data_IF_247089884709
#
_entry.id   IF_247089884709
#
_cell.length_a   1.000
_cell.length_b   1.000
_cell.length_c   1.000
_cell.angle_alpha   90.00
_cell.angle_beta   90.00
_cell.angle_gamma   90.00
#
_symmetry.space_group_name_H-M   'P 1'
#
loop_
_entity.id
_entity.type
_entity.pdbx_description
1 polymer ?
#
# COMPACT_ATOMS: atom_id res chain seq x y z
N UNK A 1 -35.83 -2.61 0.82
CA UNK A 1 -36.84 -2.74 1.20
C UNK A 1 -38.44 -1.77 1.00
N UNK A 2 -37.97 -0.54 1.56
CA UNK A 2 -39.20 0.58 0.69
C UNK A 2 -39.72 0.37 -0.78
N UNK A 3 -38.52 0.10 -1.56
CA UNK A 3 -38.48 -0.25 -3.20
C UNK A 3 -40.35 -1.46 -2.87
N UNK A 4 -39.42 -2.22 -2.58
CA UNK A 4 -39.94 -3.57 -2.39
C UNK A 4 -41.51 -4.02 -1.29
N UNK A 5 -41.53 -2.85 -0.51
CA UNK A 5 -43.08 -2.68 -0.25
C UNK A 5 -43.80 -2.22 -0.72
N UNK A 6 -43.16 -1.19 -1.26
CA UNK A 6 -44.13 -0.12 -2.43
C UNK A 6 -44.75 -0.52 -3.49
N UNK A 7 -43.93 -1.66 -4.30
CA UNK A 7 -43.86 -2.37 -5.23
C UNK A 7 -44.69 -3.32 -5.44
N UNK A 8 -44.98 -4.14 -4.19
CA UNK A 8 -45.63 -5.11 -3.61
C UNK A 8 -47.67 -4.69 -3.12
N UNK A 9 -47.74 -3.70 -2.54
CA UNK A 9 -48.60 -3.28 -2.02
C UNK A 9 -49.51 -2.39 -3.13
N UNK A 10 -48.60 -1.50 -4.41
CA UNK A 10 -49.20 -1.05 -5.30
C UNK A 10 -48.86 -2.37 -6.85
N UNK A 11 -48.53 -3.01 -6.67
CA UNK A 11 -48.60 -3.68 -8.04
C UNK A 11 -49.35 -5.05 -7.56
N UNK A 12 -49.73 -5.64 -6.30
CA UNK A 12 -50.74 -6.74 -6.16
C UNK A 12 -52.04 -6.89 -6.89
N UNK A 13 -52.46 -5.86 -6.67
CA UNK A 13 -54.18 -6.03 -7.37
C UNK A 13 -53.67 -5.83 -8.72
N UNK A 14 -53.35 -5.27 -9.70
CA UNK A 14 -52.56 -5.61 -10.81
C UNK A 14 -52.26 -6.58 -11.58
N UNK A 15 -51.21 -7.39 -10.55
CA UNK A 15 -50.36 -8.32 -11.36
C UNK A 15 -51.53 -9.31 -10.95
N UNK A 16 -52.63 -9.65 -10.02
CA UNK A 16 -53.57 -10.41 -9.31
C UNK A 16 -54.80 -10.32 -10.68
N UNK A 17 -55.22 -9.41 -11.26
CA UNK A 17 -56.08 -9.04 -12.13
C UNK A 17 -55.52 -9.42 -13.43
N UNK A 18 -54.24 -8.95 -13.70
CA UNK A 18 -53.95 -9.73 -15.22
C UNK A 18 -53.30 -11.38 -15.24
N UNK A 19 -53.13 -12.07 -13.91
CA UNK A 19 -52.86 -13.51 -13.85
C UNK A 19 -54.43 -14.10 -13.52
N UNK A 20 -55.32 -13.50 -13.04
CA UNK A 20 -56.20 -13.81 -12.88
C UNK A 20 -57.29 -13.77 -14.44
N UNK A 21 -57.33 -12.83 -15.07
CA UNK A 21 -57.24 -13.08 -16.76
C UNK A 21 -56.84 -14.26 -17.79
N UNK A 22 -55.68 -13.86 -17.77
CA UNK A 22 -55.15 -15.15 -17.97
C UNK A 22 -55.45 -16.77 -17.75
N UNK A 23 -55.56 -16.91 -16.84
CA UNK A 23 -56.23 -18.03 -15.95
C UNK A 23 -57.94 -18.13 -17.05
N UNK A 24 -58.72 -17.22 -16.56
CA UNK A 24 -60.17 -17.27 -16.84
C UNK A 24 -59.82 -17.47 -18.58
N UNK A 25 -59.53 -17.29 -19.10
CA UNK A 25 -59.35 -17.41 -20.64
C UNK A 25 -58.71 -18.70 -21.05
N UNK A 26 -57.95 -19.03 -20.37
CA UNK A 26 -57.54 -20.81 -20.68
C UNK A 26 -58.33 -21.38 -20.11
N UNK A 27 -59.49 -21.53 -19.28
CA UNK A 27 -59.83 -22.23 -18.45
C UNK A 27 -61.19 -22.00 -19.60
N UNK A 28 -62.02 -20.68 -20.04
CA UNK A 28 -62.63 -20.86 -21.05
C UNK A 28 -62.10 -21.85 -22.43
N UNK A 29 -61.07 -21.86 -22.80
CA UNK A 29 -60.34 -22.09 -24.26
C UNK A 29 -60.77 -24.03 -23.28
N UNK A 30 -60.38 -24.53 -21.99
CA UNK A 30 -60.50 -25.73 -22.36
C UNK A 30 -62.00 -26.36 -21.98
N UNK A 31 -62.95 -25.45 -21.78
CA UNK A 31 -64.19 -25.50 -21.83
C UNK A 31 -64.78 -25.73 -23.00
N UNK A 32 -64.54 -24.83 -23.89
CA UNK A 32 -64.80 -25.18 -25.37
C UNK A 32 -63.78 -26.18 -26.00
N UNK A 33 -62.96 -26.50 -25.76
CA UNK A 33 -62.50 -27.77 -26.14
C UNK A 33 -62.74 -29.45 -25.33
N UNK A 34 -63.06 -29.37 -24.36
CA UNK A 34 -64.33 -30.28 -23.77
C UNK A 34 -65.20 -30.73 -24.46
N UNK A 35 -66.14 -29.56 -24.88
CA UNK A 35 -67.55 -29.34 -24.73
C UNK A 35 -67.38 -30.38 -26.56
N UNK A 36 -66.11 -29.95 -27.31
CA UNK A 36 -66.17 -30.81 -28.69
C UNK A 36 -66.06 -32.20 -28.45
N UNK A 37 -65.49 -32.71 -27.50
CA UNK A 37 -65.66 -34.34 -27.07
C UNK A 37 -66.85 -34.72 -26.63
N UNK A 38 -66.81 -35.90 -27.52
CA UNK A 38 -68.04 -36.83 -27.58
C UNK A 38 -68.54 -37.52 -26.23
N UNK A 39 -68.20 -36.78 -24.54
CA UNK A 39 -68.65 -37.43 -23.68
C UNK A 39 -69.44 -36.64 -22.91
N UNK A 40 -70.76 -36.52 -23.00
CA UNK A 40 -71.21 -35.45 -21.84
C UNK A 40 -71.92 -35.64 -20.27
N UNK A 41 -71.33 -36.53 -20.10
CA UNK A 41 -71.18 -37.05 -18.49
C UNK A 41 -70.03 -36.36 -17.85
N UNK A 42 -68.53 -36.80 -18.75
CA UNK A 42 -67.32 -35.86 -18.02
C UNK A 42 -66.86 -34.49 -17.99
N UNK A 43 -68.14 -33.93 -19.60
CA UNK A 43 -68.28 -32.45 -19.48
C UNK A 43 -68.20 -32.08 -18.20
N UNK A 44 -69.37 -32.33 -17.50
CA UNK A 44 -70.29 -31.97 -16.42
C UNK A 44 -68.94 -31.82 -15.24
N UNK A 45 -68.69 -33.21 -14.91
CA UNK A 45 -67.89 -33.53 -14.01
C UNK A 45 -66.21 -32.45 -13.96
N UNK A 46 -65.53 -32.88 -15.19
CA UNK A 46 -64.40 -31.61 -15.89
C UNK A 46 -65.13 -30.46 -15.27
N UNK A 47 -65.86 -30.03 -15.83
CA UNK A 47 -66.53 -28.38 -15.80
C UNK A 47 -66.57 -28.23 -13.46
N UNK A 48 -67.00 -29.18 -13.23
CA UNK A 48 -67.19 -29.04 -11.61
C UNK A 48 -65.84 -28.81 -11.05
N UNK A 49 -64.60 -29.73 -11.81
CA UNK A 49 -63.45 -29.87 -10.88
C UNK A 49 -62.39 -28.06 -11.73
N UNK A 50 -62.87 -28.17 -12.68
CA UNK A 50 -62.45 -26.39 -13.33
C UNK A 50 -62.98 -25.20 -12.27
N UNK A 51 -64.23 -25.35 -12.04
CA UNK A 51 -64.83 -24.16 -11.26
C UNK A 51 -64.05 -24.08 -9.56
N UNK A 52 -64.01 -25.76 -9.16
CA UNK A 52 -63.22 -25.71 -7.72
C UNK A 52 -61.99 -25.29 -7.45
N UNK A 53 -61.39 -25.80 -8.09
CA UNK A 53 -59.53 -25.10 -9.02
C UNK A 53 -59.77 -23.58 -8.69
N UNK A 54 -60.18 -22.58 -9.31
CA UNK A 54 -59.69 -21.87 -9.72
C UNK A 54 -60.46 -21.06 -9.60
N UNK A 55 -61.09 -21.12 -8.28
CA UNK A 55 -62.44 -20.29 -7.94
C UNK A 55 -63.02 -19.12 -9.11
N UNK A 56 -63.84 -20.19 -10.23
CA UNK A 56 -64.55 -19.36 -10.94
C UNK A 56 -66.15 -19.83 -11.17
N UNK A 57 -67.26 -18.90 -11.31
CA UNK A 57 -68.10 -19.22 -11.37
C UNK A 57 -68.86 -19.62 -13.30
N UNK A 58 -69.48 -20.71 -13.09
CA UNK A 58 -70.00 -21.28 -14.44
C UNK A 58 -71.48 -21.38 -14.40
N UNK A 59 -71.85 -21.33 -15.10
CA UNK A 59 -73.43 -21.52 -15.73
C UNK A 59 -73.80 -21.80 -17.05
N UNK A 60 -74.26 -22.76 -16.94
CA UNK A 60 -74.51 -23.14 -18.42
C UNK A 60 -76.05 -23.58 -18.52
N UNK A 61 -76.45 -22.82 -20.09
CA UNK A 61 -77.93 -22.98 -20.27
C UNK A 61 -77.96 -23.24 -21.78
N UNK A 62 -79.07 -24.30 -22.07
CA UNK A 62 -79.05 -24.53 -22.71
C UNK A 62 -80.01 -23.65 -23.66
N UNK A 63 -79.93 -23.22 -25.41
CA UNK A 63 -80.47 -22.36 -26.13
C UNK A 63 -82.43 -22.17 -26.14
N UNK A 64 -82.70 -22.95 -25.65
CA UNK A 64 -83.67 -22.72 -25.07
C UNK A 64 -84.42 -22.33 -23.72
N UNK A 65 -83.40 -21.71 -22.90
CA UNK A 65 -83.02 -21.49 -21.21
C UNK A 65 -83.29 -22.37 -20.47
N UNK A 66 -83.15 -23.61 -20.72
CA UNK A 66 -83.38 -24.34 -19.96
C UNK A 66 -81.31 -24.47 -18.99
N UNK A 67 -81.70 -24.43 -17.61
CA UNK A 67 -80.03 -24.66 -17.02
C UNK A 67 -79.49 -25.99 -17.11
N UNK A 68 -78.47 -26.33 -17.20
CA UNK A 68 -77.78 -27.32 -17.30
C UNK A 68 -76.93 -27.22 -16.44
N UNK A 69 -76.52 -26.39 -16.30
CA UNK A 69 -75.38 -26.73 -14.70
C UNK A 69 -75.26 -25.42 -13.96
N UNK A 70 -75.48 -25.66 -12.62
CA UNK A 70 -75.14 -23.94 -12.07
C UNK A 70 -74.64 -24.87 -10.77
N UNK A 71 -73.56 -23.44 -10.80
CA UNK A 71 -72.60 -24.28 -9.34
C UNK A 71 -73.01 -22.79 -8.04
N UNK A 72 -73.94 -22.26 -7.05
CA UNK A 72 -73.81 -21.12 -6.26
C UNK A 72 -72.81 -21.52 -5.69
N UNK A 73 -71.80 -20.64 -5.24
CA UNK A 73 -71.33 -20.03 -4.37
C UNK A 73 -71.95 -20.20 -3.41
N UNK A 74 -71.27 -20.34 -1.69
CA UNK A 74 -71.64 -21.11 -0.59
C UNK A 74 -72.82 -19.75 -0.69
N UNK A 75 -73.05 -18.45 -0.87
CA UNK A 75 -73.72 -17.41 -0.27
C UNK A 75 -75.03 -17.50 -1.42
N UNK A 76 -75.79 -17.61 -0.95
CA UNK A 76 -77.44 -17.41 -1.86
C UNK A 76 -77.43 -15.65 -2.28
N UNK A 77 -77.07 -14.61 -2.09
CA UNK A 77 -76.22 -13.26 -2.52
C UNK A 77 -76.18 -13.36 -3.55
N UNK A 78 -74.79 -14.17 -3.46
CA UNK A 78 -74.16 -13.96 -4.73
C UNK A 78 -74.68 -14.82 -6.19
N UNK A 79 -74.89 -16.05 -5.83
CA UNK A 79 -76.14 -16.59 -6.72
C UNK A 79 -77.31 -15.82 -7.25
N UNK A 80 -77.83 -15.18 -6.67
CA UNK A 80 -78.72 -14.05 -7.23
C UNK A 80 -78.03 -13.19 -7.96
N UNK A 81 -76.96 -13.00 -7.25
CA UNK A 81 -76.32 -11.49 -8.30
C UNK A 81 -75.59 -12.41 -9.32
N UNK A 82 -74.87 -12.92 -9.69
CA UNK A 82 -74.59 -13.61 -10.61
C UNK A 82 -76.30 -13.81 -11.83
N UNK A 83 -77.12 -14.60 -11.39
CA UNK A 83 -77.63 -14.64 -11.84
C UNK A 83 -78.67 -13.35 -13.11
N UNK A 84 -78.46 -12.42 -12.08
CA UNK A 84 -78.94 -11.01 -12.86
C UNK A 84 -78.07 -10.75 -13.87
N UNK A 85 -76.46 -10.99 -13.46
CA UNK A 85 -75.53 -10.25 -14.63
C UNK A 85 -75.70 -11.24 -16.05
N UNK A 86 -76.26 -12.47 -15.87
CA UNK A 86 -76.50 -13.47 -17.19
C UNK A 86 -77.25 -12.70 -18.19
N UNK A 87 -78.37 -12.19 -17.56
CA UNK A 87 -78.88 -10.82 -18.20
C UNK A 87 -78.27 -10.05 -19.57
N UNK A 88 -77.11 -9.47 -18.94
CA UNK A 88 -76.26 -8.42 -19.23
C UNK A 88 -75.25 -8.95 -20.40
N UNK A 89 -74.68 -10.31 -19.99
CA UNK A 89 -73.63 -10.95 -20.86
C UNK A 89 -75.10 -11.49 -22.22
N UNK A 90 -75.78 -11.90 -22.31
CA UNK A 90 -76.99 -12.17 -22.99
C UNK A 90 -76.82 -10.93 -24.01
N UNK A 91 -77.13 -10.16 -23.76
CA UNK A 91 -77.91 -8.61 -24.55
C UNK A 91 -76.14 -8.37 -24.99
N UNK A 92 -75.17 -8.47 -24.50
CA UNK A 92 -74.02 -8.03 -25.18
C UNK A 92 -73.68 -9.03 -25.81
N UNK A 93 -73.61 -10.27 -25.95
CA UNK A 93 -73.48 -11.29 -26.96
C UNK A 93 -74.63 -11.57 -27.95
N UNK A 94 -75.67 -10.70 -28.23
CA UNK A 94 -76.67 -10.63 -28.83
C UNK A 94 -76.17 -9.39 -29.68
N UNK A 95 -75.54 -8.83 -29.00
CA UNK A 95 -75.61 -7.05 -29.64
C UNK A 95 -73.91 -7.10 -30.52
N UNK A 96 -72.70 -8.03 -29.71
CA UNK A 96 -71.66 -8.32 -30.90
C UNK A 96 -71.44 -9.27 -31.71
N UNK A 97 -72.80 -9.61 -32.42
CA UNK A 97 -72.98 -11.12 -33.25
C UNK A 97 -72.14 -12.21 -33.26
N UNK A 98 -70.52 -11.88 -32.21
CA UNK A 98 -69.73 -12.78 -31.70
C UNK A 98 -70.25 -14.23 -31.16
N UNK A 99 -69.97 -15.77 -31.05
CA UNK A 99 -69.87 -16.31 -30.68
C UNK A 99 -69.12 -16.32 -28.95
N UNK A 100 -68.65 -15.10 -28.79
CA UNK A 100 -67.51 -15.02 -27.42
C UNK A 100 -67.77 -13.47 -27.35
N UNK A 101 -68.13 -13.21 -25.73
CA UNK A 101 -68.11 -12.16 -25.38
C UNK A 101 -67.20 -12.17 -23.68
N UNK A 102 -66.22 -10.73 -24.03
CA UNK A 102 -65.63 -10.67 -22.93
C UNK A 102 -65.92 -9.47 -22.16
N UNK A 103 -66.23 -9.25 -21.02
CA UNK A 103 -65.90 -7.42 -20.45
C UNK A 103 -66.00 -7.57 -19.03
N UNK A 104 -65.93 -6.33 -17.91
CA UNK A 104 -65.54 -6.64 -16.92
C UNK A 104 -67.24 -5.90 -16.41
N UNK A 105 -68.01 -6.38 -15.56
CA UNK A 105 -68.45 -5.50 -14.25
C UNK A 105 -68.29 -5.21 -12.98
N UNK A 106 -68.75 -4.45 -12.54
CA UNK A 106 -68.87 -4.52 -11.29
C UNK A 106 -69.60 -4.91 -10.47
N UNK A 107 -68.56 -5.30 -9.48
CA UNK A 107 -69.41 -6.23 -8.26
C UNK A 107 -70.68 -5.89 -7.37
N UNK A 108 -70.44 -6.17 -6.35
CA UNK A 108 -71.45 -5.83 -5.26
C UNK A 108 -70.92 -4.75 -4.21
N UNK A 109 -69.62 -4.24 -4.25
CA UNK A 109 -69.22 -3.45 -3.79
C UNK A 109 -68.08 -2.41 -4.99
N UNK A 110 -68.18 -1.33 -5.51
CA UNK A 110 -68.00 -0.73 -6.60
C UNK A 110 -66.85 -0.58 -6.78
N UNK A 111 -65.52 -1.05 -5.78
CA UNK A 111 -64.24 -1.17 -5.54
C UNK A 111 -64.01 -2.69 -6.24
N UNK A 112 -64.74 -3.58 -6.62
CA UNK A 112 -64.66 -4.94 -7.01
C UNK A 112 -65.17 -5.21 -8.36
N UNK A 113 -64.01 -5.62 -9.41
CA UNK A 113 -64.53 -5.90 -10.68
C UNK A 113 -64.41 -7.36 -10.55
N UNK A 114 -65.85 -7.70 -11.70
CA UNK A 114 -65.88 -9.57 -12.28
C UNK A 114 -65.35 -9.43 -13.45
N UNK A 115 -64.65 -10.56 -14.09
CA UNK A 115 -64.28 -10.70 -15.71
C UNK A 115 -65.59 -11.68 -15.79
N UNK A 116 -66.54 -11.22 -16.51
CA UNK A 116 -67.72 -12.00 -17.27
C UNK A 116 -67.64 -12.39 -18.70
N UNK A 117 -67.70 -13.90 -18.70
CA UNK A 117 -67.61 -14.04 -20.23
C UNK A 117 -68.65 -15.20 -20.44
N UNK A 118 -69.40 -15.12 -21.95
CA UNK A 118 -70.52 -15.38 -22.74
C UNK A 118 -69.97 -16.13 -23.70
N UNK A 119 -69.94 -17.64 -24.15
CA UNK A 119 -69.91 -17.78 -24.98
C UNK A 119 -70.61 -19.27 -25.21
N UNK A 120 -71.00 -19.15 -26.78
CA UNK A 120 -71.90 -20.13 -27.70
C UNK A 120 -70.90 -21.25 -28.43
N UNK A 121 -70.95 -22.49 -27.37
CA UNK A 121 -70.66 -23.54 -27.81
C UNK A 121 -71.87 -24.24 -28.42
N UNK A 122 -71.05 -24.41 -30.23
CA UNK A 122 -71.78 -25.10 -31.17
C UNK A 122 -70.63 -26.37 -31.39
N UNK A 123 -71.44 -27.89 -31.09
CA UNK A 123 -70.65 -28.77 -31.66
C UNK A 123 -72.04 -29.81 -32.33
N UNK A 124 -71.33 -30.36 -33.72
CA UNK A 124 -71.78 -31.23 -34.48
C UNK A 124 -72.45 -32.64 -33.47
N UNK A 125 -74.14 -32.45 -34.22
CA UNK A 125 -75.02 -33.07 -33.10
C UNK A 125 -75.25 -32.75 -31.88
N UNK A 126 -74.98 -31.95 -31.08
CA UNK A 126 -75.50 -31.51 -30.13
C UNK A 126 -76.11 -30.42 -29.55
N UNK A 127 -76.61 -30.34 -29.09
CA UNK A 127 -77.48 -29.29 -28.82
C UNK A 127 -76.92 -27.50 -28.30
N UNK A 128 -76.62 -26.42 -29.07
CA UNK A 128 -76.35 -25.56 -28.68
C UNK A 128 -76.36 -25.37 -27.43
N UNK A 129 -74.69 -24.76 -26.48
CA UNK A 129 -75.30 -24.20 -24.98
C UNK A 129 -74.56 -23.20 -25.24
N UNK A 130 -75.05 -21.91 -23.98
CA UNK A 130 -74.53 -20.76 -23.08
C UNK A 130 -73.45 -20.99 -21.96
N UNK A 131 -72.33 -20.71 -22.32
CA UNK A 131 -71.62 -20.88 -21.41
C UNK A 131 -71.30 -19.53 -20.38
N UNK A 132 -71.72 -19.42 -19.40
CA UNK A 132 -71.30 -18.11 -18.87
C UNK A 132 -70.36 -18.43 -17.48
N UNK A 133 -69.50 -17.23 -17.50
CA UNK A 133 -68.33 -17.37 -16.63
C UNK A 133 -68.10 -16.41 -15.87
N UNK A 134 -67.96 -16.31 -14.73
CA UNK A 134 -67.71 -15.03 -14.00
C UNK A 134 -66.66 -15.28 -12.73
N UNK A 135 -65.59 -14.58 -13.00
CA UNK A 135 -64.02 -14.42 -12.29
C UNK A 135 -63.88 -13.15 -11.31
N UNK A 136 -63.99 -13.33 -10.33
CA UNK A 136 -63.51 -12.31 -9.26
C UNK A 136 -61.89 -11.68 -9.42
N UNK A 137 -62.12 -10.68 -9.70
CA UNK A 137 -60.47 -9.94 -10.17
C UNK A 137 -59.73 -9.22 -8.76
N UNK A 138 -60.50 -9.79 -7.87
CA UNK A 138 -60.00 -9.11 -6.23
C UNK A 138 -59.80 -10.53 -5.37
N UNK A 139 -58.16 -10.51 -4.77
CA UNK A 139 -57.97 -11.29 -4.18
C UNK A 139 -59.17 -11.48 -3.01
N UNK A 140 -59.45 -13.09 -2.21
CA UNK A 140 -60.10 -13.24 -1.30
C UNK A 140 -59.47 -11.95 0.20
N UNK A 141 -59.98 -11.73 0.80
CA UNK A 141 -59.57 -10.73 1.75
C UNK A 141 -58.95 -10.87 2.48
N UNK A 142 -58.69 -12.32 2.84
CA UNK A 142 -57.85 -13.25 3.94
C UNK A 142 -56.44 -13.37 3.46
N UNK A 143 -56.21 -13.43 2.40
CA UNK A 143 -55.25 -13.59 1.76
C UNK A 143 -54.46 -12.29 1.55
N UNK A 144 -54.95 -10.89 1.29
CA UNK A 144 -54.45 -9.50 1.18
C UNK A 144 -53.86 -9.34 2.93
N UNK A 145 -54.90 -9.65 3.78
CA UNK A 145 -54.51 -9.30 4.83
C UNK A 145 -53.83 -10.31 5.51
N UNK A 146 -53.28 -11.50 5.52
CA UNK A 146 -52.43 -12.62 5.77
C UNK A 146 -50.99 -11.65 4.98
N UNK A 147 -51.11 -11.67 3.72
CA UNK A 147 -49.88 -10.43 3.02
C UNK A 147 -49.49 -10.04 3.65
N UNK A 148 -50.66 -8.74 3.71
CA UNK A 148 -50.14 -7.78 4.62
C UNK A 148 -49.14 -7.62 6.10
N UNK A 149 -50.01 -8.57 6.60
CA UNK A 149 -49.26 -8.75 8.32
C UNK A 149 -47.85 -9.48 8.03
N UNK A 150 -47.50 -10.47 7.02
CA UNK A 150 -46.22 -10.97 6.69
C UNK A 150 -45.26 -10.61 6.21
N UNK A 151 -45.79 -8.91 5.43
CA UNK A 151 -45.02 -7.98 4.99
C UNK A 151 -44.40 -7.20 6.23
N UNK A 152 -45.27 -6.48 6.81
CA UNK A 152 -45.00 -6.21 8.59
C UNK A 152 -43.85 -7.02 9.15
N UNK A 153 -44.18 -8.05 9.41
CA UNK A 153 -43.51 -8.75 9.94
C UNK A 153 -41.74 -8.76 9.60
N UNK A 154 -41.77 -9.34 8.37
CA UNK A 154 -40.62 -9.26 7.29
C UNK A 154 -39.94 -7.77 7.57
N UNK A 155 -40.78 -7.06 7.36
CA UNK A 155 -39.72 -5.28 7.35
C UNK A 155 -39.40 -5.22 8.93
N UNK A 156 -39.91 -5.73 10.21
CA UNK A 156 -39.42 -5.20 11.51
C UNK A 156 -38.48 -6.15 11.51
N UNK A 157 -38.29 -7.35 10.98
CA UNK A 157 -37.33 -8.60 11.52
C UNK A 157 -35.93 -7.84 10.78
N UNK A 158 -35.74 -7.71 9.29
CA UNK A 158 -34.65 -7.32 8.34
C UNK A 158 -34.58 -5.82 8.99
N UNK A 159 -35.44 -5.10 9.51
CA UNK A 159 -34.86 -3.77 9.99
C UNK A 159 -33.86 -3.71 11.03
N UNK A 160 -34.20 -4.43 12.49
CA UNK A 160 -33.37 -5.47 13.78
C UNK A 160 -32.17 -5.86 13.06
N UNK A 161 -32.34 -6.73 11.72
CA UNK A 161 -31.21 -7.65 11.83
C UNK A 161 -30.29 -6.54 11.04
N UNK A 162 -30.56 -5.49 9.84
CA UNK A 162 -30.05 -4.19 9.30
C UNK A 162 -29.73 -3.58 10.49
N UNK A 163 -29.94 -3.10 11.71
CA UNK A 163 -29.19 -2.51 12.55
C UNK A 163 -28.23 -3.72 13.22
N UNK A 164 -28.27 -4.64 13.50
CA UNK A 164 -27.34 -5.78 14.89
C UNK A 164 -25.93 -5.52 13.60
N UNK A 165 -26.37 -5.59 12.27
CA UNK A 165 -25.36 -5.88 10.89
C UNK A 165 -24.33 -4.47 11.10
N UNK A 166 -25.12 -3.23 11.37
CA UNK A 166 -24.52 -1.99 10.87
C UNK A 166 -23.81 -1.82 12.40
N UNK A 167 -24.13 -2.33 13.51
CA UNK A 167 -23.71 -2.18 14.72
C UNK A 167 -22.54 -2.75 14.66
N UNK A 168 -22.55 -4.16 14.58
CA UNK A 168 -21.51 -4.74 14.39
C UNK A 168 -20.40 -4.47 13.39
N UNK A 169 -20.32 -3.92 12.30
CA UNK A 169 -19.95 -3.55 11.16
C UNK A 169 -19.09 -2.38 12.21
N UNK A 170 -19.89 -1.15 12.51
CA UNK A 170 -19.16 -0.05 13.52
C UNK A 170 -17.87 -0.50 14.06
N UNK A 171 -18.24 -1.64 14.89
CA UNK A 171 -17.27 -2.18 15.76
C UNK A 171 -16.19 -2.56 15.41
N UNK A 172 -16.00 -3.17 14.30
CA UNK A 172 -14.85 -4.10 14.10
C UNK A 172 -14.52 -3.33 12.23
N UNK A 173 -15.18 -2.32 11.79
CA UNK A 173 -14.25 -1.75 10.80
C UNK A 173 -14.16 0.28 11.08
N UNK A 174 -15.33 0.28 11.69
CA UNK A 174 -15.27 1.91 11.89
C UNK A 174 -14.57 2.04 12.62
N UNK A 175 -14.35 1.79 14.09
CA UNK A 175 -13.56 2.13 15.36
C UNK A 175 -11.92 1.72 14.83
N UNK A 176 -11.57 0.62 14.41
CA UNK A 176 -10.03 0.91 13.94
C UNK A 176 -9.58 1.67 13.52
N UNK A 177 -10.10 1.92 12.31
CA UNK A 177 -9.93 3.04 11.17
C UNK A 177 -9.76 4.48 11.92
N UNK A 178 -10.76 4.90 12.82
CA UNK A 178 -10.49 5.86 13.17
C UNK A 178 -9.59 6.15 14.36
N UNK A 179 -9.66 4.79 14.75
CA UNK A 179 -8.42 4.92 15.67
C UNK A 179 -6.90 4.94 14.97
N UNK A 180 -6.79 4.83 13.73
CA UNK A 180 -5.53 5.03 12.73
C UNK A 180 -5.70 6.45 12.25
N UNK A 181 -6.39 7.18 11.91
CA UNK A 181 -6.67 8.44 11.35
C UNK A 181 -6.08 9.26 12.63
N UNK A 182 -6.97 9.05 13.89
CA UNK A 182 -6.36 9.92 14.86
C UNK A 182 -4.97 9.61 15.23
N UNK A 183 -4.35 8.31 15.39
CA UNK A 183 -2.68 8.34 15.31
C UNK A 183 -2.32 9.06 14.20
N UNK A 184 -2.69 8.92 13.00
CA UNK A 184 -1.98 9.82 11.71
C UNK A 184 -2.11 11.47 11.64
N UNK A 185 -3.03 11.91 12.88
CA UNK A 185 -3.38 13.41 13.06
C UNK A 185 -1.93 13.85 14.00
N UNK A 186 -1.76 12.58 15.38
CA UNK A 186 -0.59 13.04 16.42
C UNK A 186 0.47 12.79 15.03
N UNK A 187 0.88 12.05 14.43
CA UNK A 187 2.23 11.87 13.78
C UNK A 187 2.67 13.04 12.94
N UNK A 188 1.41 13.29 11.90
CA UNK A 188 1.16 14.94 11.43
C UNK A 188 1.59 16.23 12.25
N UNK A 189 1.15 15.87 13.59
CA UNK A 189 1.56 16.97 14.45
C UNK A 189 2.89 17.08 15.00
N UNK A 190 3.69 15.76 14.92
CA UNK A 190 5.58 16.11 14.55
C UNK A 190 5.21 14.81 16.40
N UNK A 191 4.30 14.27 16.48
CA UNK A 191 4.88 13.20 17.25
C UNK A 191 4.95 11.63 16.90
N UNK A 192 6.17 11.66 16.44
CA UNK A 192 6.96 10.68 15.94
C UNK A 192 7.34 9.64 17.07
N UNK A 193 7.30 8.06 16.36
CA UNK A 193 7.26 6.95 17.18
C UNK A 193 5.92 6.29 17.52
N UNK A 194 4.88 6.88 17.07
CA UNK A 194 3.63 6.47 17.29
C UNK A 194 3.51 4.42 16.57
N UNK A 195 2.77 4.00 17.77
CA UNK A 195 2.80 2.51 17.55
C UNK A 195 1.50 2.69 16.71
N UNK A 196 0.63 2.43 15.63
CA UNK A 196 -0.23 2.07 15.16
C UNK A 196 -1.41 0.92 15.90
N UNK A 197 -2.20 0.96 16.21
CA UNK A 197 -2.77 -0.14 16.46
C UNK A 197 -4.15 -0.74 15.63
N UNK A 198 -3.86 -2.44 14.92
CA UNK A 198 -4.52 -2.55 13.74
C UNK A 198 -6.12 -2.94 14.28
N UNK A 199 -7.10 -3.95 13.87
CA UNK A 199 -7.76 -4.88 14.11
C UNK A 199 -7.99 -6.29 13.88
N UNK A 200 -9.18 -6.52 13.37
CA UNK A 200 -9.66 -7.68 13.11
C UNK A 200 -9.05 -8.31 11.17
N UNK A 201 -9.03 -7.59 10.53
CA UNK A 201 -9.17 -7.42 9.44
C UNK A 201 -6.98 -7.06 8.87
N UNK A 202 -6.98 -8.37 8.18
CA UNK A 202 -5.51 -7.86 7.71
C UNK A 202 -5.30 -7.07 6.95
N UNK A 203 -5.72 -6.36 6.37
CA UNK A 203 -5.83 -4.96 5.23
C UNK A 203 -5.76 -3.99 6.46
N UNK A 204 -6.44 -4.06 7.77
CA UNK A 204 -6.00 -3.01 8.46
C UNK A 204 -5.16 -2.90 9.82
N UNK A 205 -4.42 -4.70 9.77
CA UNK A 205 -3.58 -4.54 10.13
C UNK A 205 -1.99 -4.36 9.51
N UNK A 206 -1.90 -4.63 8.25
CA UNK A 206 -0.96 -4.52 7.27
C UNK A 206 -1.35 -2.90 7.20
N UNK A 207 -1.89 -1.83 7.27
CA UNK A 207 -2.17 -0.50 7.02
C UNK A 207 -1.52 -0.16 8.62
N UNK A 208 -1.91 -0.56 9.70
CA UNK A 208 -1.29 -0.17 10.56
C UNK A 208 0.30 0.00 10.99
N UNK A 209 0.86 -1.38 10.67
CA UNK A 209 2.48 -2.05 10.74
C UNK A 209 2.77 -0.97 9.48
N UNK A 210 2.39 -0.79 8.29
CA UNK A 210 3.07 0.12 7.38
C UNK A 210 3.21 1.55 8.04
N UNK A 211 2.42 2.27 8.70
CA UNK A 211 2.11 3.41 9.10
C UNK A 211 2.89 3.04 10.69
N UNK A 212 3.35 2.62 11.22
CA UNK A 212 4.11 2.43 12.62
C UNK A 212 5.73 2.42 11.84
N UNK A 213 5.95 1.55 10.71
CA UNK A 213 6.89 1.90 10.48
C UNK A 213 7.54 3.31 9.97
N UNK A 214 6.65 3.73 9.11
CA UNK A 214 7.00 5.17 8.72
C UNK A 214 7.24 5.81 9.40
N UNK A 215 6.14 5.80 11.09
CA UNK A 215 6.38 6.79 12.12
C UNK A 215 7.66 6.75 12.67
N UNK A 216 8.42 5.21 12.63
CA UNK A 216 9.85 4.87 13.47
C UNK A 216 10.85 5.23 12.63
N UNK A 217 10.71 5.51 11.12
CA UNK A 217 11.58 5.97 10.41
C UNK A 217 11.52 7.23 10.47
N UNK A 218 10.74 7.93 10.65
CA UNK A 218 10.17 9.82 10.64
C UNK A 218 11.48 9.88 12.09
N UNK A 219 10.96 9.38 13.28
CA UNK A 219 11.23 9.28 14.42
C UNK A 219 13.18 9.58 14.05
N UNK A 220 13.57 8.66 13.93
CA UNK A 220 15.06 8.49 13.63
C UNK A 220 15.40 9.49 12.73
N UNK A 221 15.28 9.82 11.40
CA UNK A 221 15.59 11.30 10.56
C UNK A 221 14.97 12.37 11.60
N UNK A 222 14.29 12.16 12.67
CA UNK A 222 13.84 13.64 13.44
C UNK A 222 15.23 13.73 14.56
N UNK A 223 15.48 12.68 15.19
CA UNK A 223 16.45 12.33 16.06
C UNK A 223 17.87 12.73 15.32
N UNK A 224 18.43 12.29 14.12
CA UNK A 224 19.19 12.16 13.27
C UNK A 224 19.50 13.76 12.96
N UNK A 225 18.30 14.53 12.30
CA UNK A 225 18.31 16.05 12.45
C UNK A 225 18.69 17.10 13.70
N UNK A 226 18.61 16.84 14.71
CA UNK A 226 18.66 17.34 15.61
C UNK A 226 19.70 16.88 16.38
N UNK A 227 20.27 15.85 16.56
CA UNK A 227 21.69 15.60 16.70
C UNK A 227 22.58 16.38 15.83
N UNK A 228 22.37 16.37 14.51
CA UNK A 228 23.25 17.39 13.54
C UNK A 228 23.06 18.48 13.44
N UNK A 229 22.34 19.31 14.18
CA UNK A 229 21.77 20.66 14.42
C UNK A 229 22.96 20.70 15.82
N UNK A 230 22.60 20.03 16.66
CA UNK A 230 23.41 20.54 17.73
C UNK A 230 24.90 20.31 17.80
N UNK A 231 25.17 19.23 16.99
CA UNK A 231 26.57 18.83 17.11
C UNK A 231 27.70 19.83 16.22
N UNK A 232 26.55 20.27 14.86
CA UNK A 232 27.28 21.32 14.06
C UNK A 232 26.91 22.92 14.89
N UNK A 233 26.22 22.96 15.49
CA UNK A 233 26.54 24.42 16.56
C UNK A 233 27.81 24.32 17.79
N UNK A 234 27.66 23.33 18.27
CA UNK A 234 28.57 22.79 19.21
C UNK A 234 30.33 23.22 18.55
N UNK A 235 30.49 22.46 17.15
CA UNK A 235 31.88 22.32 16.60
C UNK A 235 32.10 23.53 15.59
N UNK A 236 30.93 24.40 15.19
CA UNK A 236 31.29 25.85 14.71
C UNK A 236 31.50 27.04 15.98
N UNK A 237 30.80 26.78 17.08
CA UNK A 237 30.84 27.30 18.45
C UNK A 237 32.25 27.82 18.51
N UNK A 238 33.43 26.64 18.82
CA UNK A 238 34.74 26.29 19.63
C UNK A 238 35.47 26.95 18.61
N UNK A 239 35.59 27.18 16.88
CA UNK A 239 36.65 27.57 16.48
C UNK A 239 36.66 29.05 16.30
N UNK A 240 34.97 29.46 16.65
CA UNK A 240 34.83 30.65 16.70
C UNK A 240 34.94 31.73 17.54
N UNK A 241 35.20 31.11 18.95
CA UNK A 241 35.66 31.55 20.30
C UNK A 241 36.66 31.64 20.34
N UNK A 242 37.66 30.38 19.67
CA UNK A 242 39.34 30.82 19.38
C UNK A 242 39.41 32.07 18.83
N UNK A 243 38.57 32.02 17.42
CA UNK A 243 39.58 32.99 16.52
C UNK A 243 38.86 34.58 16.99
N UNK A 244 37.93 34.95 17.70
CA UNK A 244 37.59 35.90 18.70
C UNK A 244 38.56 36.15 19.81
N UNK A 245 38.98 35.08 20.74
CA UNK A 245 40.04 35.28 21.86
C UNK A 245 41.20 35.38 21.33
N UNK A 246 41.80 35.03 20.38
CA UNK A 246 43.54 35.24 20.15
C UNK A 246 43.12 36.71 19.06
N UNK A 247 42.37 37.02 18.68
CA UNK A 247 41.98 38.72 18.22
C UNK A 247 41.84 39.38 19.38
N UNK A 248 41.02 39.01 20.57
CA UNK A 248 41.03 40.01 21.71
C UNK A 248 42.81 40.10 22.10
N UNK A 249 43.44 39.32 22.34
CA UNK A 249 43.94 38.86 23.26
C UNK A 249 45.62 39.89 21.93
N UNK A 250 45.78 39.57 20.40
CA UNK A 250 46.36 40.50 19.61
C UNK A 250 46.29 42.15 19.78
N UNK A 251 44.51 42.41 20.19
CA UNK A 251 44.62 43.83 20.04
C UNK A 251 44.58 45.11 21.46
N UNK A 252 44.94 43.54 22.45
CA UNK A 252 44.54 44.60 24.29
C UNK A 252 46.26 43.75 24.42
N UNK A 253 47.10 42.72 24.27
CA UNK A 253 48.16 41.84 24.74
C UNK A 253 49.29 42.11 23.58
N UNK A 254 49.39 41.78 22.98
CA UNK A 254 50.24 40.80 22.31
C UNK A 254 50.58 42.17 20.74
N UNK A 255 50.02 42.93 20.58
CA UNK A 255 49.72 43.79 19.09
C UNK A 255 51.13 44.85 18.83
N UNK A 256 51.99 44.61 20.09
CA UNK A 256 53.14 45.19 19.81
C UNK A 256 54.82 44.43 19.85
N UNK A 257 54.08 42.79 20.08
CA UNK A 257 55.18 42.19 19.92
C UNK A 257 54.71 41.63 18.65
N UNK A 258 55.76 41.46 17.70
CA UNK A 258 55.54 40.74 16.49
C UNK A 258 55.44 39.74 16.45
N UNK A 259 56.77 38.89 16.78
CA UNK A 259 56.54 37.54 17.28
C UNK A 259 55.15 36.66 17.48
N UNK A 260 54.40 37.17 18.94
CA UNK A 260 53.21 36.71 19.43
C UNK A 260 52.17 37.09 19.09
N UNK A 261 52.16 38.08 18.08
CA UNK A 261 50.80 38.66 17.28
C UNK A 261 50.97 37.63 16.11
N UNK A 262 52.15 37.21 15.73
CA UNK A 262 52.49 36.52 14.30
C UNK A 262 51.59 34.88 14.58
N UNK A 263 52.13 34.67 15.59
CA UNK A 263 51.77 33.51 16.38
C UNK A 263 50.14 33.10 16.71
N UNK A 264 50.04 34.70 17.49
CA UNK A 264 48.22 34.34 17.27
C UNK A 264 47.43 34.46 16.06
N UNK A 265 47.75 35.55 14.93
CA UNK A 265 47.40 35.31 13.69
C UNK A 265 47.56 34.20 12.91
N UNK A 266 48.42 33.36 13.29
CA UNK A 266 48.36 32.00 12.45
C UNK A 266 46.95 31.14 13.18
N UNK A 267 46.79 31.26 14.11
CA UNK A 267 45.98 30.36 15.25
C UNK A 267 44.42 31.02 14.83
N UNK A 268 44.36 32.44 14.15
CA UNK A 268 43.20 32.42 13.79
C UNK A 268 43.14 31.70 11.95
N UNK A 269 44.10 31.91 11.64
CA UNK A 269 44.07 31.15 10.22
C UNK A 269 43.58 29.78 10.26
N UNK A 270 44.29 29.11 11.12
CA UNK A 270 44.33 27.79 11.30
C UNK A 270 42.64 27.52 11.69
N UNK A 271 42.05 27.99 12.72
CA UNK A 271 40.90 27.87 12.99
C UNK A 271 39.90 28.56 11.96
N UNK A 272 40.18 30.07 11.26
CA UNK A 272 38.78 29.87 9.78
C UNK A 272 39.35 28.51 8.86
N UNK A 273 40.16 28.03 8.42
CA UNK A 273 40.67 27.11 7.78
C UNK A 273 39.85 25.86 8.02
N UNK A 274 39.91 25.37 9.33
CA UNK A 274 39.32 24.38 9.60
C UNK A 274 37.73 24.83 9.65
N UNK A 275 37.12 25.92 9.89
CA UNK A 275 35.69 26.64 10.02
C UNK A 275 35.49 26.11 8.37
N UNK A 276 36.24 26.51 7.56
CA UNK A 276 35.78 26.37 5.93
C UNK A 276 35.68 24.69 5.62
N UNK A 277 36.62 24.29 6.44
CA UNK A 277 36.18 22.50 6.09
C UNK A 277 35.31 21.99 6.70
N UNK A 278 34.70 22.62 7.98
CA UNK A 278 33.44 21.75 8.89
C UNK A 278 32.07 22.29 7.50
N UNK A 279 31.86 23.37 6.97
CA UNK A 279 31.25 24.11 6.10
C UNK A 279 30.79 23.31 4.81
N UNK A 280 32.00 22.56 4.58
CA UNK A 280 32.00 21.81 3.26
C UNK A 280 31.95 20.59 3.28
N UNK A 281 31.81 20.24 4.56
CA UNK A 281 31.37 18.70 5.03
C UNK A 281 30.34 18.62 5.35
N UNK A 282 29.65 19.53 5.61
CA UNK A 282 28.15 19.95 5.91
C UNK A 282 27.25 20.06 4.66
N UNK A 283 28.01 20.68 3.93
CA UNK A 283 27.49 21.32 2.54
C UNK A 283 27.12 19.62 1.47
N UNK A 284 28.48 18.99 1.56
CA UNK A 284 28.58 17.48 1.14
C UNK A 284 27.80 16.61 1.85
N UNK A 285 27.12 16.62 2.95
CA UNK A 285 26.15 15.94 3.57
C UNK A 285 24.85 15.85 3.24
N UNK A 286 24.37 17.49 3.18
CA UNK A 286 23.41 17.86 2.81
C UNK A 286 22.80 17.72 1.67
N UNK A 287 23.84 18.06 0.36
CA UNK A 287 23.36 17.49 -0.98
C UNK A 287 23.23 16.18 -1.37
N UNK A 288 24.06 15.12 -0.13
CA UNK A 288 24.18 13.26 0.01
C UNK A 288 22.40 13.09 0.13
N UNK A 289 22.25 13.70 1.10
CA UNK A 289 20.80 13.55 2.09
C UNK A 289 19.72 14.00 1.25
N UNK A 290 19.86 15.31 0.21
CA UNK A 290 18.79 15.71 -0.46
C UNK A 290 18.77 14.71 -1.96
N UNK A 291 18.93 13.36 -2.06
CA UNK A 291 19.38 12.51 -3.47
C UNK A 291 19.79 13.52 -4.48
N UNK A 292 20.51 14.57 -4.53
CA UNK A 292 20.63 15.49 -5.45
C UNK A 292 22.10 15.03 -6.24
N UNK A 293 22.66 14.45 -5.81
CA UNK A 293 24.50 14.20 -5.89
C UNK A 293 24.06 13.09 -7.03
N UNK A 294 24.44 13.84 -8.11
CA UNK A 294 24.92 12.80 -9.18
C UNK A 294 26.42 12.46 -9.13
N UNK A 295 26.77 11.37 -9.29
CA UNK A 295 28.24 10.72 -9.34
C UNK A 295 28.50 11.15 -11.12
N UNK A 296 29.73 11.93 -11.33
CA UNK A 296 30.56 12.02 -13.04
C UNK A 296 31.62 11.00 -13.06
N UNK A 297 31.07 9.93 -13.19
CA UNK A 297 31.96 8.93 -13.61
C UNK A 297 32.78 8.75 -14.86
N UNK A 298 33.76 8.36 -14.53
CA UNK A 298 34.58 8.58 -15.74
C UNK A 298 36.11 7.36 -15.74
N UNK A 299 36.29 6.65 -16.55
CA UNK A 299 38.03 5.85 -16.14
C UNK A 299 38.91 6.92 -15.76
N UNK A 300 39.57 6.68 -14.92
CA UNK A 300 40.87 7.26 -14.07
C UNK A 300 41.70 6.88 -13.58
N UNK A 301 42.86 7.49 -13.25
CA UNK A 301 44.50 6.59 -12.82
C UNK A 301 44.12 6.51 -11.28
N UNK A 302 43.73 5.95 -10.54
CA UNK A 302 43.75 5.77 -9.19
C UNK A 302 45.55 6.06 -8.15
N UNK A 303 46.08 5.21 -8.93
CA UNK A 303 47.41 5.40 -8.65
C UNK A 303 48.10 7.27 -8.67
N UNK A 304 47.91 7.76 -9.89
CA UNK A 304 48.25 9.48 -9.57
C UNK A 304 47.42 9.95 -8.67
N UNK A 305 46.27 9.23 -8.41
CA UNK A 305 45.28 9.91 -7.27
C UNK A 305 45.75 9.93 -5.98
N UNK A 306 46.39 8.88 -5.54
CA UNK A 306 47.00 8.45 -4.15
C UNK A 306 48.07 9.44 -3.87
N UNK A 307 49.30 9.32 -5.62
CA UNK A 307 50.17 9.80 -5.17
C UNK A 307 50.15 11.45 -4.98
N UNK A 308 49.13 12.28 -5.70
CA UNK A 308 48.84 13.94 -5.40
C UNK A 308 48.31 13.80 -4.07
N UNK A 309 47.38 13.55 -3.63
CA UNK A 309 47.24 13.17 -1.89
C UNK A 309 48.56 13.25 -1.36
N UNK A 310 49.54 12.36 -1.76
CA UNK A 310 50.86 12.27 -0.86
C UNK A 310 51.59 13.42 -0.47
N UNK A 311 51.77 13.73 -2.23
CA UNK A 311 52.30 14.67 -2.02
C UNK A 311 52.40 16.36 -1.54
N UNK A 312 50.75 16.37 -1.07
CA UNK A 312 50.18 17.58 -0.46
C UNK A 312 50.70 17.31 1.12
N UNK A 313 50.87 16.13 1.39
CA UNK A 313 51.20 16.16 2.31
C UNK A 313 52.77 15.91 2.72
N UNK A 314 53.76 15.91 1.99
CA UNK A 314 55.10 15.84 1.81
C UNK A 314 55.84 16.80 2.81
N UNK A 315 55.58 18.09 3.11
CA UNK A 315 56.03 18.51 3.78
C UNK A 315 55.97 18.59 5.87
N UNK A 316 54.91 17.15 5.72
CA UNK A 316 54.87 17.02 7.44
C UNK A 316 55.96 15.93 7.25
N UNK A 317 56.31 14.79 5.98
CA UNK A 317 57.31 14.32 5.97
C UNK A 317 58.88 15.02 6.69
N UNK A 318 58.98 16.03 5.92
CA UNK A 318 60.05 16.56 6.22
C UNK A 318 60.45 17.34 7.49
N UNK A 319 59.18 17.81 8.00
CA UNK A 319 59.20 18.75 9.39
C UNK A 319 58.95 18.00 10.57
N UNK A 320 57.96 16.88 10.24
CA UNK A 320 57.43 16.12 11.74
C UNK A 320 57.91 14.79 11.78
N UNK A 321 58.64 14.59 10.53
CA UNK A 321 59.68 12.97 10.74
C UNK A 321 58.37 12.26 9.94
N UNK A 322 57.17 12.41 9.65
CA UNK A 322 56.09 11.43 9.18
C UNK A 322 56.77 10.75 8.15
N UNK A 323 56.27 9.33 7.79
CA UNK A 323 56.42 8.36 6.34
C UNK A 323 55.99 7.98 5.85
N UNK A 324 55.44 8.65 4.59
CA UNK A 324 54.14 8.19 3.57
C UNK A 324 54.30 6.78 2.76
N UNK A 325 53.94 5.67 2.38
CA UNK A 325 54.32 5.22 1.23
C UNK A 325 53.06 4.80 0.64
N UNK A 326 53.20 4.76 -0.54
CA UNK A 326 52.03 4.16 -1.50
C UNK A 326 53.14 2.74 -2.05
N UNK A 327 52.28 1.76 -2.25
CA UNK A 327 52.67 0.34 -2.30
C UNK A 327 51.28 -0.42 -3.47
N UNK A 328 52.44 0.79 -5.11
CA UNK A 328 51.02 0.06 -5.97
C UNK A 328 52.01 -0.33 -7.31
N UNK A 329 51.88 -1.67 -7.92
CA UNK A 329 53.13 -2.53 -8.86
C UNK A 329 52.53 -1.67 -10.20
N UNK A 330 51.44 -1.22 -10.14
CA UNK A 330 51.72 -0.40 -11.81
C UNK A 330 50.36 0.70 -11.55
N UNK A 331 50.10 1.66 -12.18
CA UNK A 331 48.97 2.58 -12.67
C UNK A 331 47.83 1.73 -13.00
N UNK A 332 46.67 1.80 -11.65
CA UNK A 332 46.07 1.26 -11.99
C UNK A 332 44.61 2.19 -12.62
N UNK A 333 43.60 1.84 -13.81
CA UNK A 333 42.60 2.63 -14.22
C UNK A 333 41.19 1.94 -14.02
N UNK A 334 40.47 2.93 -12.93
CA UNK A 334 39.64 2.05 -12.03
C UNK A 334 38.10 3.29 -12.70
N UNK A 335 36.98 3.17 -12.75
CA UNK A 335 35.75 3.65 -12.93
C UNK A 335 35.01 4.27 -11.98
N UNK A 336 35.06 5.24 -12.01
CA UNK A 336 34.64 6.52 -10.69
C UNK A 336 34.22 7.95 -10.57
N UNK A 337 33.66 8.17 -9.97
CA UNK A 337 34.10 10.01 -9.69
C UNK A 337 35.33 10.27 -9.26
N UNK A 338 36.04 10.82 -9.78
CA UNK A 338 37.52 10.68 -9.44
C UNK A 338 37.87 11.86 -8.01
N UNK A 339 37.00 13.11 -8.63
CA UNK A 339 37.08 13.96 -7.38
C UNK A 339 36.56 13.77 -5.85
N UNK A 340 35.53 12.88 -5.95
CA UNK A 340 34.91 12.17 -4.65
C UNK A 340 35.68 10.96 -4.22
N UNK A 341 36.59 9.84 -5.29
CA UNK A 341 37.58 9.13 -4.24
C UNK A 341 38.89 9.93 -3.91
N UNK A 342 38.64 11.01 -4.69
CA UNK A 342 39.87 11.58 -4.15
C UNK A 342 39.57 12.15 -2.82
N UNK A 343 38.40 13.05 -2.44
CA UNK A 343 38.04 12.73 -1.19
C UNK A 343 38.00 11.77 -0.15
N UNK A 344 37.70 10.44 -0.54
CA UNK A 344 37.71 9.18 -0.01
C UNK A 344 38.76 9.02 0.57
N UNK A 345 40.20 9.13 -0.33
CA UNK A 345 41.44 8.99 -0.39
C UNK A 345 42.13 9.66 0.70
N UNK A 346 41.87 11.36 0.62
CA UNK A 346 42.09 12.13 1.52
C UNK A 346 41.67 12.18 2.70
N UNK A 347 40.60 11.78 2.62
CA UNK A 347 39.35 11.01 4.57
C UNK A 347 40.41 10.34 5.01
N UNK A 348 40.16 8.73 4.44
CA UNK A 348 41.20 8.42 5.12
C UNK A 348 42.38 8.45 5.36
N UNK A 349 42.91 9.02 4.95
CA UNK A 349 44.78 9.07 4.71
C UNK A 349 45.16 10.34 6.16
N UNK A 350 43.81 11.68 6.11
CA UNK A 350 44.03 12.53 7.38
C UNK A 350 43.87 11.94 8.63
N UNK A 351 43.08 10.78 8.63
CA UNK A 351 42.03 10.31 9.65
C UNK A 351 43.85 9.23 9.84
N UNK A 352 44.32 8.55 9.19
CA UNK A 352 45.35 7.86 9.32
C UNK A 352 46.47 8.55 9.81
N UNK A 353 47.01 10.06 9.65
CA UNK A 353 47.74 10.42 9.82
C UNK A 353 47.73 11.12 11.77
N UNK A 354 45.86 11.24 11.63
CA UNK A 354 45.29 11.98 13.01
C UNK A 354 45.95 10.47 14.10
N UNK A 355 45.41 9.33 13.66
CA UNK A 355 45.57 7.97 14.98
C UNK A 355 46.76 7.01 14.68
N UNK A 356 47.98 7.98 13.68
CA UNK A 356 49.12 6.98 13.44
C UNK A 356 49.80 6.45 15.02
N UNK A 357 50.95 5.26 14.95
CA UNK A 357 51.71 5.47 16.23
C UNK A 357 52.58 6.29 16.54
N UNK A 358 53.68 6.12 17.02
CA UNK A 358 55.12 6.77 17.27
C UNK A 358 55.81 6.40 15.99
N UNK A 359 55.63 5.72 15.73
CA UNK A 359 56.29 5.17 14.30
C UNK A 359 55.77 6.62 12.96
N UNK A 360 54.88 7.32 12.70
CA UNK A 360 54.78 7.95 12.54
C UNK A 360 54.32 7.58 10.77
N UNK A 361 53.99 6.43 10.83
CA UNK A 361 53.98 5.21 9.23
C UNK A 361 52.46 5.56 8.84
N UNK A 362 52.19 5.92 7.85
CA UNK A 362 50.90 5.82 7.32
C UNK A 362 51.34 4.91 5.73
N UNK A 363 50.40 4.15 5.31
CA UNK A 363 50.98 2.77 4.12
C UNK A 363 49.49 3.32 3.11
N UNK A 364 49.20 3.39 1.77
CA UNK A 364 48.46 3.06 1.15
C UNK A 364 48.66 2.48 -0.04
N UNK A 365 47.63 0.92 -0.38
CA UNK A 365 48.46 -0.39 -0.84
C UNK A 365 47.52 -0.13 -2.13
N UNK A 366 47.79 -0.32 -3.13
CA UNK A 366 46.55 -0.71 -3.84
C UNK A 366 47.00 -2.03 -4.87
N UNK A 367 46.35 -2.68 -4.70
CA UNK A 367 45.87 -3.97 -5.13
C UNK A 367 44.82 -4.89 -6.03
N UNK A 368 45.30 -5.31 -7.11
CA UNK A 368 44.35 -6.04 -8.26
C UNK A 368 43.74 -7.16 -7.37
N UNK A 369 42.31 -7.31 -7.76
CA UNK A 369 41.63 -8.72 -7.17
C UNK A 369 40.61 -8.70 -8.00
N UNK A 370 41.14 -9.85 -8.95
CA UNK A 370 40.19 -9.91 -10.06
C UNK A 370 39.78 -9.30 -10.67
N UNK A 371 38.47 -8.21 -10.90
CA UNK A 371 38.09 -7.29 -11.47
C UNK A 371 37.99 -6.10 -10.50
N UNK A 372 38.51 -5.80 -9.70
CA UNK A 372 38.50 -4.94 -8.42
C UNK A 372 39.84 -4.73 -8.82
N UNK A 373 40.08 -3.39 -8.32
CA UNK A 373 41.24 -2.34 -7.45
C UNK A 373 40.98 -2.55 -6.27
N UNK A 374 41.43 -2.80 -4.77
CA UNK A 374 41.68 -2.75 -3.62
C UNK A 374 42.04 -1.79 -3.03
N UNK A 375 41.66 -0.64 -2.40
CA UNK A 375 42.57 0.65 -2.37
C UNK A 375 42.67 0.34 -0.56
N UNK A 376 43.91 -0.04 0.33
CA UNK A 376 44.01 0.32 1.59
C UNK A 376 44.94 1.34 1.93
N UNK A 377 43.92 1.83 2.87
CA UNK A 377 45.00 2.58 4.02
C UNK A 377 45.01 2.68 5.42
N UNK A 378 46.25 1.98 5.69
CA UNK A 378 47.06 1.39 6.87
C UNK A 378 47.39 2.58 7.97
N UNK A 379 47.60 2.45 9.01
CA UNK A 379 48.18 3.06 10.29
C UNK A 379 48.71 1.95 10.75
N UNK A 380 49.67 2.40 11.99
CA UNK A 380 49.93 1.53 13.05
C UNK A 380 50.25 2.23 14.48
N UNK A 381 48.73 2.86 14.24
CA UNK A 381 47.79 3.68 15.16
C UNK A 381 47.57 2.75 16.85
N UNK A 382 46.58 3.22 17.31
CA UNK A 382 45.83 2.73 18.72
C UNK A 382 44.73 2.05 18.22
N UNK A 383 44.70 1.98 17.32
CA UNK A 383 43.45 0.63 16.75
C UNK A 383 42.11 1.38 16.87
N UNK A 384 41.18 0.10 16.80
CA UNK A 384 39.82 0.48 17.26
C UNK A 384 39.55 -1.05 18.11
N UNK A 385 38.34 -0.96 19.00
CA UNK A 385 37.89 -1.99 19.46
C UNK A 385 36.85 -2.18 18.88
N UNK A 386 36.88 -4.33 18.67
CA UNK A 386 36.34 -4.83 17.85
C UNK A 386 34.33 -4.27 18.35
N UNK A 387 34.23 -3.87 19.31
CA UNK A 387 32.76 -3.33 19.72
C UNK A 387 32.36 -2.12 18.86
N UNK A 388 33.50 -1.41 18.65
CA UNK A 388 33.34 0.17 18.21
C UNK A 388 33.44 0.27 16.61
N UNK A 389 33.74 -1.18 15.63
CA UNK A 389 34.19 -0.86 14.60
C UNK A 389 32.77 -0.75 13.92
N UNK A 390 31.58 -1.13 14.26
CA UNK A 390 30.61 -1.07 13.73
C UNK A 390 29.83 0.41 13.59
N UNK A 391 30.84 1.04 14.71
CA UNK A 391 29.72 2.80 14.70
C UNK A 391 30.84 3.47 14.49
N UNK A 392 31.85 3.13 13.99
CA UNK A 392 33.13 4.19 12.92
C UNK A 392 32.67 4.68 11.67
N UNK A 393 31.81 4.39 11.24
CA UNK A 393 31.28 4.98 10.17
C UNK A 393 29.89 6.14 10.15
N UNK A 394 29.58 5.76 11.92
CA UNK A 394 28.05 6.73 11.89
C UNK A 394 28.68 8.05 12.11
N UNK A 395 27.81 9.20 12.17
CA UNK A 395 28.03 10.28 12.20
C UNK A 395 28.59 10.96 13.43
N UNK A 396 29.45 12.28 13.71
CA UNK A 396 29.28 12.13 15.06
C UNK A 396 30.28 11.27 15.79
N UNK A 397 30.60 9.97 15.29
CA UNK A 397 31.04 9.20 15.96
C UNK A 397 32.29 9.39 16.48
N UNK A 398 32.94 9.43 18.01
CA UNK A 398 34.47 9.23 18.18
C UNK A 398 34.49 8.05 19.59
N UNK A 399 35.64 7.42 18.86
CA UNK A 399 36.26 6.23 19.87
C UNK A 399 36.48 6.43 21.10
N UNK A 400 35.95 5.99 22.11
CA UNK A 400 35.97 6.54 23.59
C UNK A 400 37.66 6.01 24.13
N UNK A 401 38.31 5.28 23.25
CA UNK A 401 39.44 4.94 24.02
C UNK A 401 40.83 5.85 23.59
N UNK A 402 40.18 6.69 23.08
CA UNK A 402 40.85 8.31 22.53
C UNK A 402 40.52 9.45 23.17
N UNK A 403 40.47 9.64 24.47
CA UNK A 403 39.86 10.77 24.45
C UNK A 403 41.15 11.94 24.95
N UNK A 404 42.20 11.42 24.58
CA UNK A 404 43.31 12.56 24.92
C UNK A 404 43.47 13.21 23.51
N UNK A 405 43.51 12.65 22.45
CA UNK A 405 43.57 13.36 21.04
C UNK A 405 41.97 13.87 20.59
N UNK A 406 41.22 13.60 21.19
CA UNK A 406 39.36 13.04 20.48
C UNK A 406 38.73 14.56 20.26
N UNK A 407 39.74 15.47 20.47
CA UNK A 407 39.53 16.95 20.59
C UNK A 407 39.72 17.69 18.91
N UNK A 408 40.01 16.69 17.98
CA UNK A 408 40.69 17.32 16.50
C UNK A 408 40.25 16.49 16.05
N UNK A 409 38.63 17.01 15.00
CA UNK A 409 38.03 16.38 14.36
C UNK A 409 36.97 16.36 14.10
N UNK A 410 35.80 16.62 13.13
CA UNK A 410 34.31 16.52 13.10
C UNK A 410 33.47 15.59 13.16
N UNK A 411 34.01 14.35 13.52
CA UNK A 411 33.61 12.82 13.19
C UNK A 411 32.49 13.04 11.55
N UNK A 412 32.76 13.55 11.07
CA UNK A 412 32.16 13.63 9.62
C UNK A 412 33.28 12.70 8.52
N UNK A 413 34.57 12.99 8.33
CA UNK A 413 35.13 12.42 7.27
C UNK A 413 34.53 11.18 7.12
N UNK A 414 34.57 9.91 8.09
CA UNK A 414 34.14 8.51 7.82
C UNK A 414 32.68 8.56 7.30
N UNK A 415 32.13 8.86 8.01
CA UNK A 415 30.30 9.10 7.10
C UNK A 415 30.24 9.76 5.79
N UNK A 416 31.35 10.38 5.14
CA UNK A 416 31.30 11.33 4.00
C UNK A 416 31.65 10.29 3.21
N UNK A 417 32.99 9.66 3.98
CA UNK A 417 33.46 7.99 3.33
C UNK A 417 32.64 6.88 2.88
N UNK A 418 32.05 7.06 3.62
CA UNK A 418 30.68 5.38 3.54
C UNK A 418 29.77 5.92 2.97
N UNK A 419 29.24 7.15 2.58
CA UNK A 419 28.25 7.77 1.73
C UNK A 419 28.26 7.80 0.18
N UNK A 420 30.01 8.33 0.15
CA UNK A 420 30.34 8.24 -1.38
C UNK A 420 30.44 6.87 -1.99
N UNK A 421 30.95 5.70 -0.74
CA UNK A 421 31.75 4.52 -1.49
C UNK A 421 29.59 3.81 -1.59
N UNK A 422 28.76 4.34 -0.64
CA UNK A 422 27.54 4.13 -1.08
C UNK A 422 26.95 3.76 -2.30
N UNK A 423 26.94 5.52 -2.65
CA UNK A 423 26.72 6.38 -4.10
C UNK A 423 27.33 5.29 -5.01
N UNK A 424 28.69 5.20 -4.92
CA UNK A 424 29.42 4.02 -6.31
C UNK A 424 28.68 2.81 -6.22
N UNK A 425 28.27 2.47 -5.41
CA UNK A 425 27.86 0.93 -5.43
C UNK A 425 28.71 -0.25 -4.47
N UNK A 426 29.77 0.05 -4.29
CA UNK A 426 31.50 -0.60 -4.03
C UNK A 426 31.23 -1.19 -2.63
N UNK A 427 32.07 -2.20 -2.40
CA UNK A 427 32.42 -2.93 -1.10
C UNK A 427 33.61 -1.91 -0.20
N UNK A 428 33.42 -1.86 1.17
CA UNK A 428 33.90 -1.27 1.53
C UNK A 428 34.40 -1.76 3.26
N UNK A 429 35.45 -1.35 3.97
CA UNK A 429 35.37 -1.80 5.41
C UNK A 429 36.46 -1.17 6.12
N UNK A 430 36.56 -1.72 7.18
CA UNK A 430 37.59 -1.87 8.51
C UNK A 430 38.16 -2.92 9.01
N UNK A 431 39.63 -2.84 9.39
CA UNK A 431 39.91 -3.96 9.97
C UNK A 431 40.93 -3.46 10.80
N UNK A 432 40.26 -3.22 12.52
CA UNK A 432 41.81 -2.93 13.37
C UNK A 432 41.98 -3.95 14.23
N UNK A 433 42.80 -4.01 15.16
CA UNK A 433 43.31 -4.61 15.98
C UNK A 433 43.41 -3.02 17.35
N UNK A 434 43.19 -3.62 18.49
CA UNK A 434 43.72 -2.25 19.75
C UNK A 434 45.23 -2.35 19.93
N UNK A 435 45.69 -1.44 19.77
CA UNK A 435 47.33 -1.37 20.23
C UNK A 435 47.92 -1.85 18.63
N UNK A 436 47.30 -2.19 17.13
CA UNK A 436 48.18 -2.48 16.37
C UNK A 436 47.94 -1.78 15.36
N UNK A 437 47.07 -0.90 15.00
CA UNK A 437 46.75 0.16 14.00
C UNK A 437 45.41 -0.33 13.28
N UNK A 438 45.50 0.55 12.45
CA UNK A 438 43.57 0.50 11.33
C UNK A 438 44.01 0.47 9.73
N UNK A 439 43.40 -0.15 9.38
CA UNK A 439 43.35 -0.56 7.93
C UNK A 439 41.78 -0.72 7.46
N UNK A 440 41.76 0.78 6.58
CA UNK A 440 40.21 1.10 6.16
C UNK A 440 40.72 0.35 4.74
N UNK A 441 39.69 -0.15 3.97
CA UNK A 441 40.02 -0.21 2.75
C UNK A 441 38.54 -0.37 1.92
N UNK A 442 38.45 -0.05 0.49
CA UNK A 442 37.51 -0.07 -0.88
C UNK A 442 37.72 -0.64 -1.83
N UNK A 443 37.18 -1.37 -2.66
CA UNK A 443 37.00 -1.70 -3.67
C UNK A 443 36.59 -0.62 -5.15
N UNK A 444 37.13 -1.12 -6.10
CA UNK A 444 36.70 0.09 -7.33
C UNK A 444 37.05 -0.56 -8.53
N UNK A 445 36.18 -0.62 -9.60
CA UNK A 445 36.04 -1.33 -10.85
C UNK A 445 37.36 -1.28 -11.72
N UNK A 446 38.25 -2.38 -11.83
CA UNK A 446 39.21 -2.18 -12.56
C UNK A 446 38.77 -2.07 -13.96
N UNK A 447 39.14 -0.71 -14.95
CA UNK A 447 39.02 -0.88 -16.30
C UNK A 447 40.42 -1.04 -16.85
N UNK A 448 40.27 -2.43 -17.96
CA UNK A 448 41.52 -3.32 -18.56
C UNK A 448 41.65 -2.10 -19.47
N UNK A 449 43.26 -1.45 -19.76
CA UNK A 449 43.62 -0.62 -20.54
C UNK A 449 44.23 -2.07 -21.70
N UNK A 450 43.98 -1.23 -23.02
CA UNK A 450 44.44 -2.21 -24.15
C UNK A 450 45.57 -2.19 -24.44
N UNK A 451 46.66 -1.97 -23.01
CA UNK A 451 47.94 -1.63 -23.28
C UNK A 451 49.10 -3.15 -22.68
N UNK A 452 47.97 -4.22 -21.58
CA UNK A 452 48.24 -5.71 -21.44
C UNK A 452 47.87 -6.57 -22.45
N UNK A 453 48.80 -6.58 -23.79
CA UNK A 453 49.32 -7.86 -24.11
C UNK A 453 49.65 -8.84 -23.28
N UNK A 454 49.13 -9.82 -23.06
CA UNK A 454 50.18 -10.92 -21.89
C UNK A 454 51.48 -11.04 -22.82
N UNK A 455 52.13 -10.92 -21.85
CA UNK A 455 53.64 -11.88 -22.11
C UNK A 455 53.63 -13.08 -22.36
N UNK A 456 54.62 -13.96 -23.21
CA UNK A 456 54.15 -14.90 -23.33
C UNK A 456 54.67 -15.92 -21.74
N UNK A 457 54.40 -17.03 -21.83
CA UNK A 457 54.28 -17.94 -20.22
C UNK A 457 55.79 -17.82 -20.37
N UNK A 458 56.24 -17.10 -19.44
CA UNK A 458 57.67 -17.98 -18.67
C UNK A 458 57.37 -19.52 -18.16
N UNK A 459 58.14 -20.15 -18.35
CA UNK A 459 58.26 -21.47 -18.00
C UNK A 459 58.23 -21.45 -16.38
N UNK A 460 57.16 -22.70 -15.96
CA UNK A 460 57.38 -23.17 -14.53
C UNK A 460 58.66 -23.87 -13.96
N UNK A 461 59.17 -23.39 -12.81
CA UNK A 461 59.62 -24.07 -11.79
C UNK A 461 59.38 -24.78 -9.91
N UNK A 462 59.04 -25.69 -9.60
CA UNK A 462 58.48 -26.21 -8.78
C UNK A 462 58.75 -25.74 -7.18
N UNK A 463 58.50 -25.83 -6.20
CA UNK A 463 58.52 -25.92 -4.94
C UNK A 463 59.01 -24.84 -4.14
N UNK A 464 58.00 -24.05 -3.26
CA UNK A 464 58.38 -24.54 -1.71
C UNK A 464 57.21 -24.04 -0.99
N UNK A 465 56.42 -25.27 0.06
CA UNK A 465 55.36 -24.46 0.98
C UNK A 465 56.26 -24.24 2.02
N UNK A 466 55.39 -22.99 2.58
CA UNK A 466 55.12 -22.83 3.85
C UNK A 466 53.71 -22.40 4.28
N UNK A 467 53.19 -23.22 5.50
CA UNK A 467 52.16 -23.20 5.68
C UNK A 467 52.69 -21.77 7.08
N UNK A 468 51.70 -21.20 7.11
CA UNK A 468 51.69 -19.89 7.94
C UNK A 468 50.29 -19.68 8.51
N UNK A 469 49.99 -20.20 9.39
CA UNK A 469 49.09 -19.92 10.68
C UNK A 469 48.79 -18.93 10.99
N UNK A 470 47.63 -17.61 9.90
CA UNK A 470 47.83 -16.57 10.71
C UNK A 470 46.61 -15.95 11.69
N UNK A 471 46.91 -16.00 13.03
CA UNK A 471 45.84 -15.61 13.74
C UNK A 471 44.79 -14.33 13.12
N UNK A 472 43.25 -15.08 13.87
CA UNK A 472 42.18 -14.33 12.84
C UNK A 472 41.86 -12.84 13.56
N UNK A 473 42.26 -12.41 12.69
CA UNK A 473 41.44 -10.94 12.21
C UNK A 473 40.50 -10.74 11.71
N UNK A 474 39.42 -10.16 12.73
CA UNK A 474 38.07 -10.19 12.97
C UNK A 474 37.77 -9.11 11.60
N UNK A 475 37.46 -9.31 10.02
CA UNK A 475 36.89 -8.94 8.93
C UNK A 475 35.50 -8.62 9.22
N UNK A 476 34.98 -7.26 8.84
CA UNK A 476 33.89 -7.24 8.98
C UNK A 476 33.47 -6.82 7.50
N UNK A 477 32.78 -7.07 6.72
CA UNK A 477 32.57 -6.80 5.55
C UNK A 477 30.96 -6.15 5.08
N UNK A 478 30.94 -4.96 4.99
CA UNK A 478 29.53 -4.51 4.15
C UNK A 478 29.23 -4.46 3.25
N UNK A 479 28.19 -5.39 3.11
CA UNK A 479 27.82 -5.80 1.40
C UNK A 479 26.08 -4.59 1.43
N UNK A 480 26.02 -4.22 0.19
CA UNK A 480 24.67 -3.28 0.11
C UNK A 480 23.68 -4.42 -0.68
#
# INVERSE_FOLDING_TARGET
>A
MIILWFLQVLFLNNFYEVMKKEQTDAVVKNIKKAYKVKNSERFLDNIEEISDTHDIYIYIASFDGSTMYFKPSGDNTSSRYYANQIATVNEKLLESQEDSVSFTIDGTDDSKKILAYGNVLIAKNKTPLIVYTFSPLWPVSSTIQILTNQLVYVTFISLLLACCISFYLSGRITRPIRKIAHSAERLADGEYGIVFKGGHYTEINNLADTLTRASIELEKSDMLQKDLIANVSHDLRTPLTMIKSYAEMIKDISGNNPQKRDEHLQVIIDEADRLNGLVNDLLTISRMQSGKMTLHRHDFNITEAAQMILNTYRIMEEEEGYTFQLNAPTNFIVNGDEDKIKQVISNLFTNAIKFCGEDKTVVITLKKRGRFVVCRVEDHGVGIAAEELDHVWDRYYKASSNMVRATEGSGLGLSIVKEILTLHKVNYGVESTLGSGTTFWFELNYVKTEKEKPAAPALADPASGSTDDDPKLKTKHYNQ
#
